data_IF_933761130685
#
_entry.id   IF_933761130685
#
_cell.length_a   1.000
_cell.length_b   1.000
_cell.length_c   1.000
_cell.angle_alpha   90.00
_cell.angle_beta   90.00
_cell.angle_gamma   90.00
#
_symmetry.space_group_name_H-M   'P 1'
#
loop_
_entity.id
_entity.type
_entity.pdbx_description
1 polymer ?
#
# COMPACT_ATOMS: atom_id res chain seq x y z
N UNK A 1 -11.56 1.82 16.50
CA UNK A 1 -11.43 1.81 15.06
C UNK A 1 -11.47 1.14 13.95
N UNK A 2 -11.96 0.63 12.65
CA UNK A 2 -10.97 0.33 11.85
C UNK A 2 -10.28 1.08 11.29
N UNK A 3 -9.02 0.23 10.80
CA UNK A 3 -8.45 0.70 9.62
C UNK A 3 -9.27 0.97 8.24
N UNK A 4 -8.87 1.21 7.32
CA UNK A 4 -9.63 1.67 6.37
C UNK A 4 -8.71 1.32 5.50
N UNK A 5 -9.12 0.18 4.31
CA UNK A 5 -7.64 -0.13 3.76
C UNK A 5 -8.11 -0.41 2.16
N UNK A 6 -7.57 0.39 1.01
CA UNK A 6 -7.75 -0.29 -0.32
C UNK A 6 -6.70 -0.86 -0.89
N UNK A 7 -7.05 -2.26 -1.41
CA UNK A 7 -5.47 -2.65 -2.13
C UNK A 7 -5.13 -2.35 -3.77
N UNK A 8 -4.01 -2.48 -3.94
CA UNK A 8 -3.45 -2.04 -5.20
C UNK A 8 -2.91 -3.33 -5.55
N UNK A 9 -3.16 -4.18 -6.79
CA UNK A 9 -2.12 -5.10 -7.64
C UNK A 9 -3.14 -5.63 -8.64
N UNK A 10 -2.06 -6.10 -9.18
CA UNK A 10 -2.55 -6.62 -10.80
C UNK A 10 -3.04 -7.89 -10.30
N UNK A 11 -2.70 -8.54 -9.45
CA UNK A 11 -2.88 -10.06 -9.15
C UNK A 11 -4.00 -10.59 -8.78
N UNK A 12 -5.35 -10.74 -9.40
CA UNK A 12 -6.56 -11.19 -8.50
C UNK A 12 -6.23 -12.07 -6.97
N UNK A 13 -5.37 -12.98 -7.50
CA UNK A 13 -5.13 -13.83 -6.37
C UNK A 13 -4.62 -13.40 -5.47
N UNK A 14 -3.51 -12.22 -5.24
CA UNK A 14 -3.01 -11.51 -4.39
C UNK A 14 -4.13 -10.79 -3.27
N UNK A 15 -4.92 -9.87 -4.67
CA UNK A 15 -6.09 -9.19 -3.54
C UNK A 15 -7.60 -10.14 -3.03
N UNK A 16 -7.31 -11.27 -3.45
CA UNK A 16 -8.08 -11.96 -2.60
C UNK A 16 -7.80 -12.72 -1.30
N UNK A 17 -6.22 -12.63 -1.28
CA UNK A 17 -5.89 -13.33 -0.43
C UNK A 17 -5.45 -12.43 0.73
N UNK A 18 -4.98 -11.42 0.42
CA UNK A 18 -4.45 -10.04 1.04
C UNK A 18 -5.63 -9.95 1.88
N UNK A 19 -7.01 -9.83 1.08
CA UNK A 19 -8.36 -9.11 1.35
C UNK A 19 -8.55 -10.28 2.64
N UNK A 20 -8.48 -11.61 2.47
CA UNK A 20 -8.99 -12.45 3.61
C UNK A 20 -8.42 -12.28 4.79
N UNK A 21 -7.22 -12.42 5.08
CA UNK A 21 -6.00 -12.31 5.26
C UNK A 21 -6.03 -10.84 6.25
N UNK A 22 -6.61 -9.93 6.09
CA UNK A 22 -6.26 -8.24 6.61
C UNK A 22 -7.84 -8.02 7.54
N UNK A 23 -8.91 -9.20 6.98
CA UNK A 23 -10.19 -8.55 7.44
C UNK A 23 -10.32 -9.84 8.36
N UNK A 24 -9.74 -10.74 8.72
CA UNK A 24 -9.76 -11.72 9.60
C UNK A 24 -9.34 -10.87 10.60
N UNK A 25 -8.03 -10.12 10.25
CA UNK A 25 -7.69 -9.72 11.52
C UNK A 25 -8.04 -8.23 11.97
N UNK A 26 -9.21 -7.89 11.69
CA UNK A 26 -9.73 -6.46 11.40
C UNK A 26 -10.02 -5.03 10.90
N UNK A 27 -9.01 -5.02 9.80
CA UNK A 27 -8.72 -4.08 8.85
C UNK A 27 -9.74 -4.19 7.78
N UNK A 28 -10.18 -3.20 7.73
CA UNK A 28 -11.19 -3.23 6.84
C UNK A 28 -11.04 -2.45 5.25
N UNK A 29 -10.87 -4.12 4.49
CA UNK A 29 -10.74 -3.92 2.78
C UNK A 29 -12.02 -3.21 2.16
N UNK A 30 -11.56 -1.94 2.44
CA UNK A 30 -13.06 -0.93 1.85
C UNK A 30 -13.03 -1.04 0.12
N UNK A 31 -11.76 -1.73 -0.75
CA UNK A 31 -11.85 -1.88 -2.42
C UNK A 31 -10.44 -2.12 -2.54
N UNK A 32 -10.38 -2.32 -3.94
CA UNK A 32 -9.24 -3.13 -4.47
C UNK A 32 -9.25 -2.70 -5.77
N UNK A 33 -7.92 -2.15 -6.51
CA UNK A 33 -7.94 -1.54 -7.83
C UNK A 33 -7.11 -2.52 -8.57
N UNK A 34 -6.68 -2.67 -9.77
CA UNK A 34 -5.52 -3.41 -10.31
C UNK A 34 -4.74 -2.40 -11.33
N UNK A 35 -5.37 -1.23 -11.04
CA UNK A 35 -4.20 -0.41 -12.42
C UNK A 35 -4.11 0.91 -11.68
N UNK A 36 -3.51 1.76 -12.19
CA UNK A 36 -3.03 3.28 -11.54
C UNK A 36 -4.65 3.94 -11.71
N UNK A 37 -5.21 3.98 -12.99
CA UNK A 37 -6.15 4.39 -13.20
C UNK A 37 -7.20 4.57 -12.47
N UNK A 38 -7.46 3.22 -11.90
CA UNK A 38 -8.29 2.56 -10.88
C UNK A 38 -8.36 2.93 -9.61
N UNK A 39 -6.91 2.72 -9.14
CA UNK A 39 -6.56 3.07 -7.83
C UNK A 39 -6.47 4.55 -7.68
N UNK A 40 -6.47 5.15 -8.90
CA UNK A 40 -7.08 6.83 -8.09
C UNK A 40 -8.12 7.12 -7.89
N UNK A 41 -9.28 6.35 -9.02
CA UNK A 41 -10.54 6.40 -8.98
C UNK A 41 -11.22 6.14 -7.40
N UNK A 42 -11.00 4.69 -7.11
CA UNK A 42 -11.27 4.47 -5.75
C UNK A 42 -10.64 5.16 -4.98
N UNK A 43 -9.25 5.41 -4.65
CA UNK A 43 -8.78 6.36 -3.37
C UNK A 43 -10.11 8.02 -3.05
N UNK A 44 -9.98 8.53 -4.31
CA UNK A 44 -10.70 9.44 -4.41
C UNK A 44 -12.37 9.07 -3.80
N UNK A 45 -12.69 8.20 -4.26
CA UNK A 45 -13.91 7.85 -3.93
C UNK A 45 -14.56 7.41 -2.57
N UNK A 46 -13.39 6.47 -2.11
CA UNK A 46 -13.25 5.75 -0.96
C UNK A 46 -12.99 6.33 0.34
N UNK A 47 -11.73 7.46 -0.17
CA UNK A 47 -10.79 7.78 1.19
C UNK A 47 -10.41 6.88 1.99
N UNK A 48 -9.92 6.03 1.65
CA UNK A 48 -8.92 5.08 2.36
C UNK A 48 -8.16 5.51 3.67
N UNK A 49 -7.77 5.20 4.51
CA UNK A 49 -6.84 5.95 5.70
C UNK A 49 -5.25 5.35 5.12
N UNK A 50 -5.11 3.85 4.43
CA UNK A 50 -3.95 3.23 4.01
C UNK A 50 -3.83 2.69 2.49
N UNK A 51 -3.39 2.89 1.65
CA UNK A 51 -3.43 2.12 0.59
C UNK A 51 -2.02 1.73 0.59
N UNK A 52 -1.99 0.26 -0.14
CA UNK A 52 -1.05 -0.83 -0.22
C UNK A 52 -1.05 -0.71 -1.89
N UNK A 53 0.29 -0.54 -1.92
CA UNK A 53 0.44 -0.57 -3.20
C UNK A 53 1.61 -1.41 -4.33
N UNK A 54 1.51 -2.11 -5.36
CA UNK A 54 2.52 -2.65 -5.52
C UNK A 54 3.43 -2.06 -6.35
N UNK A 55 4.90 -2.11 -6.09
CA UNK A 55 5.13 -1.34 -6.89
C UNK A 55 5.80 -2.10 -8.47
N UNK A 56 5.11 -3.01 -9.02
CA UNK A 56 5.14 -3.32 -10.20
C UNK A 56 3.31 -3.45 -11.02
N UNK A 57 3.12 -2.99 -10.95
CA UNK A 57 1.69 -3.19 -11.62
C UNK A 57 1.33 -3.21 -13.19
N UNK A 58 2.00 -4.38 -13.72
CA UNK A 58 1.58 -5.12 -15.04
C UNK A 58 1.74 -3.66 -16.09
N UNK A 59 3.25 -3.42 -16.05
CA UNK A 59 3.51 -2.13 -16.78
C UNK A 59 3.57 -0.68 -16.38
N UNK A 60 3.02 -0.57 -15.14
CA UNK A 60 3.08 0.46 -14.62
C UNK A 60 3.75 0.57 -13.46
N UNK A 61 4.57 1.47 -13.01
CA UNK A 61 4.90 1.94 -11.72
C UNK A 61 4.51 2.42 -10.57
N UNK A 62 4.33 1.76 -9.39
CA UNK A 62 3.57 2.11 -8.44
C UNK A 62 4.41 3.01 -7.39
N UNK A 63 5.28 3.00 -7.82
CA UNK A 63 6.57 4.80 -7.65
C UNK A 63 5.54 5.59 -8.00
N UNK A 64 5.39 5.74 -9.44
CA UNK A 64 4.54 7.10 -10.42
C UNK A 64 3.15 6.65 -9.41
N UNK A 65 2.39 5.56 -9.35
CA UNK A 65 1.34 5.19 -8.46
C UNK A 65 1.53 6.48 -7.22
N UNK A 66 2.00 6.12 -6.15
CA UNK A 66 2.22 6.63 -4.68
C UNK A 66 2.59 8.23 -4.83
N UNK A 67 3.51 8.67 -6.32
CA UNK A 67 3.23 10.47 -6.17
C UNK A 67 1.82 10.64 -6.87
N UNK A 68 1.44 10.11 -7.31
CA UNK A 68 -0.46 10.62 -8.34
C UNK A 68 -1.34 10.97 -7.17
N UNK A 69 -1.78 9.26 -6.00
CA UNK A 69 -1.83 9.32 -5.03
C UNK A 69 -2.16 10.74 -4.18
N UNK A 70 -0.54 10.68 -3.74
CA UNK A 70 0.03 11.82 -2.41
C UNK A 70 -0.71 13.09 -2.89
N UNK A 71 -1.01 13.51 -4.77
CA UNK A 71 -1.51 14.84 -4.46
C UNK A 71 -2.97 14.77 -4.72
N UNK A 72 -3.41 13.41 -4.83
CA UNK A 72 -5.26 13.85 -4.40
C UNK A 72 -5.56 13.16 -3.57
N UNK A 73 -5.26 12.63 -2.36
CA UNK A 73 -5.61 12.25 -1.14
C UNK A 73 -4.60 11.95 -0.39
N UNK A 74 -5.03 12.15 1.56
CA UNK A 74 -4.60 12.07 2.56
C UNK A 74 -4.37 10.60 3.17
N UNK A 75 -4.56 9.56 2.00
CA UNK A 75 -3.93 8.63 2.82
C UNK A 75 -2.75 8.20 3.23
N UNK A 76 -2.36 6.94 4.28
CA UNK A 76 -1.30 6.80 4.22
C UNK A 76 -0.68 5.81 2.98
N UNK A 77 0.44 5.98 2.00
CA UNK A 77 0.89 5.04 1.07
C UNK A 77 1.80 4.11 1.74
N UNK A 78 1.63 2.64 1.82
CA UNK A 78 2.47 1.23 1.85
C UNK A 78 2.90 0.69 0.43
N UNK A 79 4.08 0.62 0.64
CA UNK A 79 4.04 -0.12 -0.93
C UNK A 79 4.85 -1.58 -0.90
N UNK A 80 4.44 -2.57 -1.70
CA UNK A 80 4.36 -3.77 -1.61
C UNK A 80 4.98 -4.63 -2.30
N UNK A 81 5.85 -5.51 -2.21
CA UNK A 81 6.49 -6.16 -3.72
C UNK A 81 6.84 -7.66 -3.03
N UNK A 82 7.12 -8.47 -3.99
CA UNK A 82 7.60 -9.85 -3.97
C UNK A 82 9.05 -9.93 -3.98
N UNK A 83 9.45 -8.66 -4.68
CA UNK A 83 11.24 -8.28 -4.17
C UNK A 83 11.67 -7.89 -2.70
N UNK A 84 12.60 -8.21 -2.67
CA UNK A 84 13.29 -7.57 -1.54
C UNK A 84 13.26 -5.79 -1.05
N UNK A 85 13.35 -5.69 -0.10
CA UNK A 85 13.34 -4.10 -0.35
C UNK A 85 15.22 -3.29 -0.71
N UNK A 86 16.09 -4.54 -0.49
CA UNK A 86 17.76 -3.81 -0.87
C UNK A 86 17.33 -3.69 -2.56
N UNK A 87 16.52 -4.24 -3.48
CA UNK A 87 16.55 -3.78 -4.43
C UNK A 87 15.85 -2.89 -5.36
N UNK A 88 15.35 -2.05 -4.18
CA UNK A 88 14.35 -0.55 -4.42
C UNK A 88 14.52 0.17 -3.22
N UNK A 89 15.36 0.48 -2.65
CA UNK A 89 15.64 1.05 -1.05
C UNK A 89 15.51 2.74 -1.99
N UNK A 90 16.21 2.63 -2.62
CA UNK A 90 16.60 4.14 -2.81
C UNK A 90 15.21 5.09 -3.38
N UNK A 91 14.62 3.78 -4.41
CA UNK A 91 13.29 4.23 -4.81
C UNK A 91 12.29 4.70 -3.83
N UNK A 92 12.49 3.38 -2.86
CA UNK A 92 11.09 3.57 -1.70
C UNK A 92 11.96 5.04 -0.72
N UNK A 93 12.77 4.84 -1.06
CA UNK A 93 13.18 6.46 0.16
C UNK A 93 13.20 7.67 -0.81
N UNK A 94 13.29 7.53 -1.42
CA UNK A 94 12.69 8.75 -2.59
C UNK A 94 10.84 8.95 -3.18
N UNK A 95 10.39 8.00 -2.34
CA UNK A 95 8.80 7.74 -2.53
C UNK A 95 8.03 8.87 -1.42
N UNK A 96 7.15 9.17 -1.62
CA UNK A 96 6.16 9.68 -0.87
C UNK A 96 5.39 8.41 0.30
N UNK A 97 5.75 7.40 0.15
CA UNK A 97 5.25 5.92 0.68
C UNK A 97 5.77 6.12 1.97
N UNK A 98 5.21 5.64 3.23
CA UNK A 98 5.41 5.77 4.57
C UNK A 98 6.47 4.48 4.93
N UNK A 99 6.20 3.50 3.99
CA UNK A 99 7.16 2.61 4.25
C UNK A 99 7.07 1.18 3.18
N UNK A 100 7.30 0.24 3.30
CA UNK A 100 7.81 -1.00 2.36
C UNK A 100 7.30 -2.06 3.07
N UNK A 101 6.41 -3.39 2.78
CA UNK A 101 6.12 -4.40 3.02
C UNK A 101 6.50 -5.73 1.99
N UNK A 102 7.65 -6.36 2.48
CA UNK A 102 7.18 -7.94 1.73
C UNK A 102 5.70 -8.40 1.56
N UNK A 103 5.14 -8.74 0.30
CA UNK A 103 3.65 -9.72 0.21
C UNK A 103 4.05 -11.07 0.94
N UNK A 104 4.92 -11.21 1.27
CA UNK A 104 4.81 -12.46 2.07
C UNK A 104 5.20 -12.38 3.83
N UNK A 105 5.31 -11.02 4.03
CA UNK A 105 5.11 -10.75 5.65
C UNK A 105 4.01 -9.49 5.96
N UNK A 106 2.74 -9.46 4.99
CA UNK A 106 1.76 -8.54 5.25
C UNK A 106 1.05 -9.19 5.93
N UNK A 107 0.76 -8.02 6.88
CA UNK A 107 -0.38 -8.64 8.14
C UNK A 107 -0.88 -7.05 8.77
N UNK A 108 -2.08 -7.32 9.27
CA UNK A 108 -2.00 -5.92 9.97
C UNK A 108 -1.57 -5.28 11.06
N UNK A 109 -0.46 -6.46 11.60
CA UNK A 109 0.38 -6.25 12.78
C UNK A 109 1.95 -5.36 11.81
N UNK A 110 1.91 -6.59 11.19
CA UNK A 110 3.28 -5.21 10.37
C UNK A 110 2.87 -3.98 9.41
N UNK A 111 1.36 -3.68 8.94
CA UNK A 111 1.21 -1.86 8.56
C UNK A 111 0.95 -1.61 9.77
N UNK A 112 0.53 -2.00 10.77
CA UNK A 112 0.51 -1.20 12.10
C UNK A 112 2.23 -0.61 12.16
N UNK A 113 3.11 -1.32 12.14
CA UNK A 113 4.65 -1.30 12.72
C UNK A 113 4.89 -0.49 11.54
N UNK A 114 4.28 0.10 10.69
CA UNK A 114 4.85 0.86 9.56
C UNK A 114 4.79 2.20 10.08
N UNK A 115 3.30 2.31 10.18
CA UNK A 115 2.21 3.22 10.90
C UNK A 115 3.29 4.02 12.36
N UNK A 116 3.37 3.09 13.23
CA UNK A 116 4.07 3.48 14.42
C UNK A 116 5.21 4.45 14.30
N UNK A 117 5.95 3.54 13.19
CA UNK A 117 7.18 4.22 12.91
C UNK A 117 7.60 5.40 12.46
N UNK A 118 6.19 5.88 12.27
CA UNK A 118 6.23 6.90 11.20
C UNK A 118 6.80 7.27 9.86
N UNK A 119 7.75 6.16 9.72
CA UNK A 119 7.80 6.76 8.48
C UNK A 119 9.43 7.75 8.36
N UNK A 120 9.89 8.40 9.36
CA UNK A 120 10.46 8.47 9.40
C UNK A 120 11.55 8.31 9.98
N UNK A 121 11.75 7.62 10.27
CA UNK A 121 12.85 7.77 10.45
C UNK A 121 13.37 8.42 11.39
N UNK A 122 13.21 8.25 12.07
CA UNK A 122 13.51 8.98 12.98
C UNK A 122 13.64 8.80 13.79
N UNK A 123 14.07 8.83 14.33
CA UNK A 123 14.77 8.38 15.47
C UNK A 123 15.01 8.34 15.78
N UNK A 124 15.06 8.55 16.27
CA UNK A 124 15.30 8.62 16.50
C UNK A 124 15.19 9.26 17.35
#
# INVERSE_FOLDING_TARGET
MSMRCLLVDDSIRFLEAARALLERDGVAVVGVARSGPEALARAAELTPDIVLVDIDLDGESGFDLALALTDRVMSVIILISTHALDDFEELVAASPARGFLHKSALSARAIRAVLDNGGHGAPT
#
